data_IF_086407430954
#
_entry.id   IF_086407430954
#
_cell.length_a   1.000
_cell.length_b   1.000
_cell.length_c   1.000
_cell.angle_alpha   90.00
_cell.angle_beta   90.00
_cell.angle_gamma   90.00
#
_symmetry.space_group_name_H-M   'P 1'
#
loop_
_entity.id
_entity.type
_entity.pdbx_description
1 polymer ?
#
# COMPACT_ATOMS: atom_id res chain seq x y z
N UNK A 1 53.90 2.96 -34.89
CA UNK A 1 54.13 2.22 -33.82
C UNK A 1 53.45 2.51 -33.09
N UNK A 2 52.07 1.44 -32.82
CA UNK A 2 51.20 1.84 -31.66
C UNK A 2 51.01 0.25 -31.45
N UNK A 3 50.79 -0.92 -30.54
CA UNK A 3 50.63 -2.03 -30.48
C UNK A 3 49.34 -2.58 -30.33
N UNK A 4 49.04 -3.83 -31.23
CA UNK A 4 47.97 -4.64 -31.27
C UNK A 4 48.08 -4.91 -29.73
N UNK A 5 45.43 -4.30 -29.71
CA UNK A 5 45.56 -4.32 -28.35
C UNK A 5 44.49 -6.34 -28.71
N UNK A 6 44.79 -6.59 -27.40
CA UNK A 6 44.18 -8.27 -27.35
C UNK A 6 42.88 -8.44 -27.31
N UNK A 7 41.94 -9.00 -28.12
CA UNK A 7 40.61 -8.94 -27.94
C UNK A 7 39.83 -9.53 -26.95
N UNK A 8 40.30 -10.07 -26.14
CA UNK A 8 39.60 -10.50 -24.83
C UNK A 8 39.57 -9.70 -23.54
N UNK A 9 39.70 -8.71 -23.87
CA UNK A 9 39.33 -7.66 -22.41
C UNK A 9 39.20 -6.14 -22.15
N UNK A 10 38.18 -6.17 -23.32
CA UNK A 10 37.19 -5.19 -23.01
C UNK A 10 35.45 -5.28 -23.11
N UNK A 11 34.80 -4.73 -21.87
CA UNK A 11 33.40 -5.16 -21.75
C UNK A 11 32.92 -3.34 -21.89
N UNK A 12 31.79 -4.39 -22.16
CA UNK A 12 29.93 -4.26 -22.29
C UNK A 12 29.38 -2.88 -22.86
N UNK A 13 28.62 -2.36 -23.36
CA UNK A 13 27.04 -3.22 -23.27
C UNK A 13 26.31 -3.02 -24.82
N UNK A 14 24.79 -2.93 -24.71
CA UNK A 14 23.93 -3.22 -25.10
C UNK A 14 22.94 -4.64 -26.29
N UNK A 15 22.93 -5.49 -25.56
CA UNK A 15 21.64 -6.18 -25.92
C UNK A 15 20.00 -5.29 -26.51
N UNK A 16 20.29 -5.48 -28.00
CA UNK A 16 18.99 -5.46 -28.61
C UNK A 16 18.00 -6.39 -28.48
N UNK A 17 16.44 -6.13 -27.69
CA UNK A 17 15.64 -6.43 -27.22
C UNK A 17 15.08 -7.42 -28.36
N UNK A 18 15.49 -8.57 -28.82
CA UNK A 18 15.11 -9.79 -29.65
C UNK A 18 13.25 -10.16 -29.12
N UNK A 19 12.51 -9.17 -29.77
CA UNK A 19 11.00 -9.12 -29.78
C UNK A 19 10.96 -10.53 -30.44
N UNK A 20 10.49 -10.95 -29.74
CA UNK A 20 10.04 -12.67 -30.31
C UNK A 20 8.77 -12.63 -31.45
N UNK A 21 8.91 -13.13 -32.46
CA UNK A 21 8.21 -13.35 -32.99
C UNK A 21 6.09 -13.24 -33.17
N UNK A 22 5.11 -12.66 -33.65
CA UNK A 22 4.06 -12.64 -32.92
C UNK A 22 3.58 -14.32 -32.99
N UNK A 23 2.13 -14.81 -32.05
CA UNK A 23 2.32 -16.36 -32.28
C UNK A 23 1.03 -16.24 -33.55
N UNK A 24 1.46 -17.41 -34.15
CA UNK A 24 0.88 -17.93 -35.93
C UNK A 24 -0.87 -17.97 -35.31
N UNK A 25 -1.20 -18.02 -34.08
CA UNK A 25 -2.89 -17.71 -33.87
C UNK A 25 -3.40 -17.40 -32.79
N UNK A 26 -4.32 -16.28 -32.92
CA UNK A 26 -4.86 -15.38 -31.84
C UNK A 26 -5.87 -16.68 -30.37
N UNK A 27 -5.72 -15.92 -29.32
CA UNK A 27 -5.58 -17.14 -28.39
C UNK A 27 -6.80 -16.16 -28.03
N UNK A 28 -8.18 -16.78 -28.37
CA UNK A 28 -9.67 -15.93 -28.08
C UNK A 28 -9.84 -16.17 -26.73
N UNK A 29 -8.97 -17.17 -25.94
CA UNK A 29 -9.64 -17.80 -24.84
C UNK A 29 -9.78 -16.77 -23.20
N UNK A 30 -11.00 -16.28 -22.83
CA UNK A 30 -10.48 -15.14 -21.45
C UNK A 30 -10.65 -16.14 -20.18
N UNK A 31 -9.08 -16.53 -19.68
CA UNK A 31 -9.33 -17.14 -18.44
C UNK A 31 -9.12 -15.99 -17.56
N UNK A 32 -10.22 -16.45 -16.62
CA UNK A 32 -10.76 -15.88 -15.87
C UNK A 32 -9.73 -16.14 -14.48
N UNK A 33 -8.94 -15.36 -13.62
CA UNK A 33 -8.31 -14.85 -12.71
C UNK A 33 -8.74 -15.57 -11.45
N UNK A 34 -8.62 -16.46 -11.23
CA UNK A 34 -9.18 -16.55 -9.38
C UNK A 34 -7.50 -17.22 -8.68
N UNK A 35 -7.13 -16.75 -7.71
CA UNK A 35 -5.71 -16.88 -7.32
C UNK A 35 -5.68 -18.62 -6.87
N UNK A 36 -4.97 -19.51 -7.92
CA UNK A 36 -4.68 -20.88 -7.52
C UNK A 36 -4.07 -21.27 -6.43
N UNK A 37 -4.59 -22.26 -5.44
CA UNK A 37 -3.92 -22.58 -4.46
C UNK A 37 -2.52 -23.26 -4.39
N UNK A 38 -1.71 -22.37 -4.40
CA UNK A 38 -0.41 -22.58 -4.32
C UNK A 38 -0.32 -23.41 -2.81
N UNK A 39 1.05 -24.70 -2.19
CA UNK A 39 1.57 -24.73 -1.02
C UNK A 39 1.86 -23.55 -0.44
N UNK A 40 1.66 -23.27 0.55
CA UNK A 40 2.56 -22.56 1.88
C UNK A 40 3.69 -22.97 2.46
N UNK A 41 4.94 -22.56 1.81
CA UNK A 41 6.33 -23.15 2.31
C UNK A 41 6.73 -23.03 3.45
N UNK A 42 6.25 -22.46 4.58
CA UNK A 42 6.63 -22.37 5.70
C UNK A 42 6.62 -23.49 6.95
N UNK A 43 6.76 -24.56 5.81
CA UNK A 43 7.30 -25.70 6.72
C UNK A 43 8.50 -26.86 6.77
N UNK A 44 9.50 -25.69 6.74
CA UNK A 44 10.88 -26.74 6.45
C UNK A 44 11.49 -25.96 7.58
N UNK A 45 11.61 -27.06 8.08
CA UNK A 45 12.22 -26.90 9.47
C UNK A 45 14.26 -26.56 9.07
N UNK A 46 14.75 -25.48 9.68
CA UNK A 46 16.17 -25.19 9.52
C UNK A 46 17.29 -26.26 10.68
N UNK A 47 17.44 -27.16 9.88
CA UNK A 47 18.08 -28.21 10.50
C UNK A 47 19.43 -27.55 10.95
N UNK A 48 20.00 -27.04 12.56
CA UNK A 48 21.06 -27.21 12.78
C UNK A 48 22.60 -28.26 12.34
N UNK A 49 23.36 -27.93 12.01
CA UNK A 49 24.34 -28.67 11.46
C UNK A 49 24.86 -29.48 12.67
N UNK A 50 24.62 -31.19 12.26
CA UNK A 50 24.95 -32.23 13.19
C UNK A 50 24.95 -33.12 12.11
N UNK A 51 26.32 -33.88 12.02
CA UNK A 51 26.78 -34.60 10.92
C UNK A 51 25.75 -35.88 10.25
N UNK A 52 25.38 -35.63 9.01
CA UNK A 52 25.02 -37.14 8.48
C UNK A 52 25.70 -38.33 7.46
N UNK A 53 25.70 -39.08 8.83
CA UNK A 53 26.15 -40.37 8.27
C UNK A 53 25.18 -41.78 8.16
N UNK A 54 25.30 -41.82 6.93
CA UNK A 54 23.89 -42.69 6.71
C UNK A 54 24.81 -44.02 6.05
N UNK A 55 24.78 -44.94 6.95
CA UNK A 55 25.38 -46.41 6.65
C UNK A 55 24.16 -46.52 5.95
N UNK A 56 24.47 -47.06 4.72
CA UNK A 56 23.08 -47.99 4.14
C UNK A 56 22.71 -49.61 4.87
N UNK A 57 21.14 -49.70 5.27
CA UNK A 57 21.15 -51.20 5.19
C UNK A 57 19.56 -50.75 6.42
N UNK A 58 18.58 -50.83 5.15
CA UNK A 58 17.66 -51.53 6.05
C UNK A 58 16.91 -50.74 7.25
N UNK A 59 15.76 -49.68 7.39
CA UNK A 59 14.98 -49.74 8.44
C UNK A 59 13.53 -49.29 7.83
N UNK A 60 12.75 -49.58 7.57
CA UNK A 60 11.29 -49.33 7.33
C UNK A 60 10.64 -47.77 7.98
N UNK A 61 10.48 -47.08 6.65
CA UNK A 61 10.79 -45.54 6.92
C UNK A 61 9.48 -45.19 7.33
N UNK A 62 8.09 -45.59 7.05
CA UNK A 62 6.74 -45.15 6.86
C UNK A 62 6.69 -45.22 8.59
N UNK A 63 6.51 -46.22 9.25
CA UNK A 63 6.07 -45.87 10.60
C UNK A 63 6.66 -44.98 11.70
N UNK A 64 7.87 -44.62 11.15
CA UNK A 64 8.77 -43.38 11.72
C UNK A 64 8.25 -42.24 11.24
N UNK A 65 7.83 -41.63 9.96
CA UNK A 65 7.29 -40.79 9.43
C UNK A 65 5.55 -40.31 10.62
N UNK A 66 5.12 -41.01 10.38
CA UNK A 66 3.92 -41.05 10.90
C UNK A 66 3.76 -40.90 12.62
N UNK A 67 4.81 -41.32 13.23
CA UNK A 67 5.23 -40.93 14.58
C UNK A 67 5.46 -39.99 14.95
N UNK A 68 6.09 -39.14 14.21
CA UNK A 68 7.08 -37.87 13.92
C UNK A 68 5.74 -36.82 13.67
N UNK A 69 4.47 -36.80 12.51
CA UNK A 69 3.93 -36.27 12.19
C UNK A 69 2.78 -36.07 13.48
N UNK A 70 2.40 -36.88 14.58
CA UNK A 70 1.59 -36.74 15.73
C UNK A 70 2.34 -35.70 17.05
N UNK A 71 3.82 -36.19 16.61
CA UNK A 71 4.54 -35.26 17.77
C UNK A 71 4.65 -33.69 17.32
N UNK A 72 5.04 -33.72 15.88
CA UNK A 72 4.93 -32.34 15.96
C UNK A 72 3.80 -31.45 15.65
N UNK A 73 2.78 -32.29 15.69
CA UNK A 73 1.79 -31.34 16.00
C UNK A 73 0.75 -31.09 17.22
N UNK A 74 1.64 -32.03 18.42
CA UNK A 74 1.44 -31.40 19.15
C UNK A 74 2.48 -30.19 20.26
N UNK A 75 3.70 -30.24 19.43
CA UNK A 75 4.27 -29.34 19.92
C UNK A 75 4.17 -27.51 19.15
N UNK A 76 3.33 -27.92 17.60
CA UNK A 76 2.86 -26.87 17.26
C UNK A 76 1.50 -26.10 17.87
N UNK A 77 0.77 -26.93 18.78
CA UNK A 77 -0.09 -26.69 19.44
C UNK A 77 0.29 -25.78 20.61
N UNK A 78 1.00 -26.39 21.18
CA UNK A 78 1.62 -25.53 22.47
C UNK A 78 2.53 -24.36 22.13
N UNK A 79 3.46 -24.02 21.06
CA UNK A 79 4.14 -22.65 20.44
C UNK A 79 3.05 -21.99 19.98
N UNK A 80 1.57 -22.43 19.36
CA UNK A 80 0.63 -21.43 19.54
C UNK A 80 -0.07 -20.36 20.37
N UNK A 81 -0.12 -21.58 21.96
CA UNK A 81 -0.59 -20.67 23.24
C UNK A 81 0.33 -19.88 23.58
N UNK A 82 1.45 -19.74 23.72
CA UNK A 82 2.24 -19.07 24.21
C UNK A 82 2.63 -17.31 23.37
N UNK A 83 2.00 -17.10 22.24
CA UNK A 83 2.34 -15.90 21.68
C UNK A 83 1.47 -15.04 22.66
N UNK A 84 2.13 -14.32 24.06
CA UNK A 84 1.31 -12.95 24.53
C UNK A 84 1.00 -11.76 23.30
N UNK A 85 -0.51 -11.98 23.10
CA UNK A 85 -1.12 -10.88 22.16
C UNK A 85 -0.43 -9.44 22.82
N UNK A 86 0.39 -9.12 22.67
CA UNK A 86 -0.23 -7.66 23.23
C UNK A 86 -1.18 -6.71 22.62
N UNK A 87 -1.74 -6.41 24.46
CA UNK A 87 -3.49 -5.65 23.92
C UNK A 87 -3.43 -4.08 22.89
N UNK A 88 -2.27 -4.32 22.54
CA UNK A 88 -2.41 -2.71 21.70
C UNK A 88 -2.36 -3.01 20.40
N UNK A 89 -2.56 -4.35 19.88
CA UNK A 89 -2.87 -4.54 18.39
C UNK A 89 -4.63 -4.57 17.98
N UNK A 90 -5.09 -3.70 18.54
CA UNK A 90 -6.32 -3.44 18.05
C UNK A 90 -6.62 -3.45 16.21
N UNK A 91 -8.02 -3.60 15.96
CA UNK A 91 -8.38 -4.29 14.88
C UNK A 91 -8.31 -3.30 13.50
N UNK A 92 -7.12 -2.46 13.78
CA UNK A 92 -6.77 -1.04 12.31
C UNK A 92 -6.21 -1.99 11.41
N UNK A 93 -5.99 -0.92 10.24
CA UNK A 93 -5.15 -1.75 9.18
C UNK A 93 -3.67 -2.04 9.43
N UNK A 94 -3.46 -2.12 10.72
CA UNK A 94 -2.25 -2.33 11.35
C UNK A 94 -1.81 -3.93 11.25
N UNK A 95 -3.17 -4.61 11.04
CA UNK A 95 -2.61 -5.82 10.23
C UNK A 95 -2.80 -5.06 8.49
N UNK A 96 -1.31 -5.59 8.31
CA UNK A 96 -1.32 -4.71 6.93
C UNK A 96 -1.63 -6.34 5.65
N UNK A 97 -2.82 -5.18 4.88
CA UNK A 97 -2.92 -6.13 3.65
C UNK A 97 -2.01 -7.20 3.19
N UNK A 98 -1.53 -8.05 3.81
CA UNK A 98 -0.72 -9.43 3.27
C UNK A 98 -1.27 -9.53 1.79
N UNK A 99 -0.55 -9.16 0.43
CA UNK A 99 -0.47 -9.23 -0.73
C UNK A 99 0.14 -9.77 -1.35
N UNK A 100 -0.44 -11.00 -2.33
CA UNK A 100 0.52 -11.69 -3.25
C UNK A 100 1.22 -10.94 -3.77
N UNK A 101 2.78 -11.33 -3.93
CA UNK A 101 3.42 -10.42 -5.07
C UNK A 101 4.31 -11.23 -5.61
N UNK A 102 4.56 -11.26 -7.08
CA UNK A 102 5.45 -12.29 -7.53
C UNK A 102 6.47 -12.06 -8.04
N UNK A 103 6.92 -10.81 -7.04
CA UNK A 103 8.70 -10.26 -7.24
C UNK A 103 9.22 -9.41 -5.90
N UNK A 104 8.44 -9.77 -5.04
CA UNK A 104 9.05 -8.91 -3.85
C UNK A 104 8.17 -8.98 -2.35
N UNK A 105 8.44 -9.48 -1.73
CA UNK A 105 8.43 -9.86 -0.33
C UNK A 105 9.35 -11.11 0.49
N UNK A 106 8.27 -11.97 1.19
CA UNK A 106 8.31 -13.50 1.66
C UNK A 106 8.17 -14.10 1.07
N UNK A 107 9.20 -15.54 0.44
CA UNK A 107 8.75 -16.59 -0.69
C UNK A 107 7.59 -16.97 0.60
N UNK A 108 6.44 -17.24 0.33
CA UNK A 108 5.32 -17.68 0.96
C UNK A 108 4.76 -19.11 0.22
N UNK A 109 4.19 -19.54 -1.24
CA UNK A 109 3.80 -20.32 -1.85
C UNK A 109 4.77 -20.15 -3.28
N UNK A 110 4.36 -21.00 -3.72
CA UNK A 110 4.73 -21.42 -5.23
C UNK A 110 3.64 -21.34 -6.58
N UNK A 111 3.38 -21.16 -7.76
CA UNK A 111 2.99 -21.14 -8.33
C UNK A 111 3.21 -21.67 -9.95
N UNK A 112 2.41 -22.24 -10.87
CA UNK A 112 2.73 -22.72 -12.39
C UNK A 112 2.97 -21.28 -12.82
N UNK A 113 4.29 -20.85 -13.73
CA UNK A 113 4.08 -19.77 -14.11
C UNK A 113 3.55 -19.43 -15.73
N UNK A 114 3.00 -18.41 -15.75
CA UNK A 114 2.39 -17.40 -16.99
C UNK A 114 2.93 -17.56 -18.06
N UNK A 115 2.51 -18.02 -19.01
CA UNK A 115 3.05 -18.38 -20.27
C UNK A 115 4.87 -19.30 -20.36
N UNK A 116 4.39 -20.08 -19.16
CA UNK A 116 5.86 -21.15 -18.42
C UNK A 116 7.16 -20.67 -18.78
N UNK A 117 6.91 -19.25 -18.48
CA UNK A 117 8.03 -18.21 -17.99
C UNK A 117 7.89 -17.49 -16.61
N UNK A 118 8.85 -18.16 -15.77
CA UNK A 118 8.62 -17.66 -14.06
C UNK A 118 9.55 -16.49 -14.26
N UNK A 119 8.96 -15.50 -13.29
CA UNK A 119 9.83 -14.42 -13.25
C UNK A 119 11.08 -14.81 -12.15
N UNK A 120 10.52 -15.52 -11.13
CA UNK A 120 11.28 -15.61 -10.05
C UNK A 120 10.85 -17.30 -9.97
N UNK A 121 12.12 -18.01 -9.80
CA UNK A 121 12.25 -19.49 -10.05
C UNK A 121 12.44 -19.80 -8.94
N UNK A 122 10.99 -20.93 -7.91
CA UNK A 122 11.15 -21.39 -6.89
C UNK A 122 11.84 -22.73 -6.97
N UNK A 123 12.84 -22.90 -6.72
CA UNK A 123 13.79 -23.79 -6.99
C UNK A 123 12.99 -25.27 -6.53
N UNK A 124 13.29 -25.25 -4.89
CA UNK A 124 12.38 -26.08 -4.30
C UNK A 124 11.33 -26.65 -4.81
N UNK A 125 10.57 -25.92 -5.52
CA UNK A 125 9.41 -26.48 -5.72
C UNK A 125 8.85 -26.93 -7.35
N UNK A 126 9.94 -26.49 -8.17
CA UNK A 126 10.39 -26.85 -9.36
C UNK A 126 11.20 -28.14 -9.58
N UNK A 127 12.11 -28.45 -8.62
CA UNK A 127 12.45 -29.82 -8.23
C UNK A 127 11.51 -30.85 -7.82
N UNK A 128 10.90 -30.55 -6.63
CA UNK A 128 9.66 -31.31 -6.40
C UNK A 128 8.61 -31.61 -7.49
N UNK A 129 8.08 -30.63 -8.53
CA UNK A 129 7.34 -30.82 -9.92
C UNK A 129 8.34 -31.73 -10.89
N UNK A 130 9.35 -31.92 -11.49
CA UNK A 130 10.29 -32.44 -11.56
C UNK A 130 10.63 -33.74 -11.32
N UNK A 131 10.42 -34.34 -10.05
CA UNK A 131 10.29 -35.28 -9.39
C UNK A 131 9.27 -36.26 -9.69
N UNK A 132 8.11 -35.13 -9.29
CA UNK A 132 6.83 -35.61 -9.45
C UNK A 132 6.50 -36.66 -10.80
N UNK A 133 7.29 -35.60 -11.96
CA UNK A 133 6.55 -35.81 -13.47
C UNK A 133 7.80 -37.48 -13.50
N UNK A 134 8.91 -37.41 -12.79
CA UNK A 134 9.64 -38.74 -12.97
C UNK A 134 8.82 -40.09 -12.73
N UNK A 135 8.49 -39.28 -11.17
CA UNK A 135 7.24 -40.93 -10.90
C UNK A 135 6.48 -41.27 -11.30
N UNK A 136 5.51 -40.33 -11.70
CA UNK A 136 4.48 -40.63 -12.70
C UNK A 136 4.45 -41.30 -14.14
N UNK A 137 5.94 -41.03 -14.57
CA UNK A 137 5.77 -40.69 -15.93
C UNK A 137 6.67 -42.32 -16.03
N UNK A 138 7.38 -42.95 -14.52
CA UNK A 138 8.52 -43.44 -14.65
C UNK A 138 9.73 -44.09 -15.29
N UNK A 139 10.10 -43.04 -15.14
CA UNK A 139 11.44 -42.72 -15.88
C UNK A 139 12.35 -42.60 -14.55
N UNK A 140 13.72 -42.92 -15.22
CA UNK A 140 14.64 -42.61 -14.25
C UNK A 140 15.51 -40.82 -14.01
N UNK A 141 16.03 -40.97 -12.77
CA UNK A 141 16.65 -39.66 -12.78
C UNK A 141 18.15 -39.77 -13.38
N UNK A 142 18.43 -38.96 -14.46
CA UNK A 142 20.01 -39.00 -14.83
C UNK A 142 20.34 -37.51 -14.45
N UNK A 143 21.71 -37.23 -13.62
CA UNK A 143 22.55 -36.05 -13.49
C UNK A 143 23.10 -35.77 -14.41
N UNK A 144 23.80 -34.36 -14.57
CA UNK A 144 23.27 -33.09 -14.59
C UNK A 144 21.45 -33.25 -14.05
N UNK A 145 20.52 -32.95 -13.39
CA UNK A 145 19.09 -32.90 -13.63
C UNK A 145 18.74 -31.75 -14.67
N UNK A 146 18.11 -31.79 -15.55
CA UNK A 146 18.08 -30.99 -16.64
C UNK A 146 16.04 -30.85 -16.61
N UNK A 147 15.87 -29.18 -16.11
CA UNK A 147 14.71 -29.16 -16.20
C UNK A 147 13.82 -28.14 -17.21
N UNK A 148 12.50 -28.99 -17.78
CA UNK A 148 12.13 -28.86 -18.74
C UNK A 148 11.62 -27.28 -18.43
N UNK A 149 10.69 -26.56 -19.44
CA UNK A 149 9.71 -25.59 -18.85
C UNK A 149 8.58 -25.87 -18.20
N UNK A 150 7.84 -26.56 -18.30
CA UNK A 150 7.01 -27.61 -17.70
C UNK A 150 7.20 -27.71 -15.79
N UNK A 151 8.59 -27.97 -15.75
CA UNK A 151 8.99 -28.21 -14.47
C UNK A 151 8.73 -26.94 -13.45
N UNK A 152 9.10 -25.95 -14.09
CA UNK A 152 9.71 -24.52 -13.57
C UNK A 152 8.34 -24.34 -12.52
N UNK A 153 8.50 -23.93 -11.46
CA UNK A 153 7.23 -23.19 -10.62
C UNK A 153 8.22 -21.95 -10.69
N UNK A 154 6.44 -20.80 -10.22
CA UNK A 154 7.08 -19.48 -10.34
C UNK A 154 6.95 -19.14 -8.29
N UNK A 155 7.39 -18.19 -8.06
CA UNK A 155 7.39 -18.52 -6.40
C UNK A 155 6.98 -16.42 -6.29
N UNK A 156 5.89 -17.29 -5.39
CA UNK A 156 4.75 -16.09 -4.57
C UNK A 156 5.45 -15.77 -2.98
N UNK A 157 5.94 -14.76 -3.56
CA UNK A 157 5.96 -13.72 -2.18
C UNK A 157 4.59 -13.26 -1.44
N UNK A 158 4.93 -12.92 0.06
CA UNK A 158 3.79 -12.33 1.12
C UNK A 158 4.53 -11.10 1.19
N UNK A 159 3.91 -10.22 0.92
CA UNK A 159 4.49 -8.86 0.61
C UNK A 159 3.34 -7.98 1.70
N UNK A 160 3.90 -7.16 2.84
CA UNK A 160 3.15 -6.18 3.31
C UNK A 160 3.13 -4.87 2.12
N UNK A 161 1.75 -4.59 1.90
CA UNK A 161 1.87 -3.29 1.06
C UNK A 161 2.21 -1.72 1.83
N UNK A 162 2.81 -1.07 1.54
CA UNK A 162 3.42 0.09 2.06
C UNK A 162 2.05 0.98 2.02
N UNK A 163 1.60 1.87 2.73
CA UNK A 163 0.29 2.78 2.97
C UNK A 163 1.44 4.10 2.04
N UNK A 164 0.80 4.63 1.41
CA UNK A 164 1.01 6.35 1.33
C UNK A 164 -0.31 6.72 1.92
N UNK A 165 0.48 8.06 2.58
CA UNK A 165 -0.67 8.83 3.29
C UNK A 165 -0.79 10.06 2.90
N UNK A 166 -1.93 10.51 2.37
CA UNK A 166 -2.34 11.53 1.83
C UNK A 166 -2.57 12.84 2.74
N UNK A 167 -1.96 13.92 2.97
CA UNK A 167 -2.56 15.00 4.17
C UNK A 167 -2.79 16.27 3.36
N UNK A 168 -4.25 16.42 3.05
CA UNK A 168 -4.59 17.47 2.68
C UNK A 168 -5.39 18.38 3.59
N UNK A 169 -4.68 19.62 3.96
CA UNK A 169 -4.44 20.45 5.58
C UNK A 169 -5.50 21.74 4.89
N UNK A 170 -6.70 22.25 5.51
CA UNK A 170 -6.89 23.59 5.04
C UNK A 170 -6.39 24.32 5.81
N UNK A 171 -5.70 25.26 5.26
CA UNK A 171 -4.94 26.51 5.81
C UNK A 171 -5.46 28.19 6.05
N UNK A 172 -7.02 27.95 6.06
CA UNK A 172 -7.31 29.39 6.72
C UNK A 172 -7.91 29.46 7.53
N UNK A 173 -7.92 31.28 8.33
CA UNK A 173 -8.20 31.25 9.11
C UNK A 173 -8.21 30.91 10.76
N UNK A 174 -9.54 30.27 10.25
CA UNK A 174 -10.09 28.99 11.68
C UNK A 174 -9.39 27.87 11.75
N UNK A 175 -8.21 27.55 11.21
CA UNK A 175 -7.44 26.22 10.85
C UNK A 175 -6.09 26.37 11.11
N UNK A 176 -5.58 27.89 11.65
CA UNK A 176 -4.18 28.12 11.97
C UNK A 176 -3.73 27.49 13.21
N UNK A 177 -4.23 27.43 14.31
CA UNK A 177 -4.32 27.10 15.56
C UNK A 177 -3.89 25.52 15.39
N UNK A 178 -5.10 24.82 14.40
CA UNK A 178 -5.14 23.30 14.57
C UNK A 178 -4.28 22.79 13.57
N UNK A 179 -3.56 23.40 12.65
CA UNK A 179 -2.39 23.27 11.64
C UNK A 179 -1.14 23.13 12.57
N UNK A 180 -0.96 23.94 14.07
CA UNK A 180 0.32 23.50 14.80
C UNK A 180 0.50 22.38 15.26
N UNK A 181 -1.05 22.21 15.95
CA UNK A 181 -1.36 20.62 16.44
C UNK A 181 -1.18 19.01 16.04
N UNK A 182 -2.11 19.60 14.92
CA UNK A 182 -1.48 18.25 13.90
C UNK A 182 0.01 18.37 13.19
N UNK A 183 0.97 18.84 13.15
CA UNK A 183 2.18 18.92 12.70
C UNK A 183 2.54 18.10 14.01
N UNK A 184 2.67 18.05 15.25
CA UNK A 184 3.19 17.19 15.90
C UNK A 184 2.44 15.41 15.90
N UNK A 185 0.94 15.65 15.70
CA UNK A 185 0.61 14.16 14.95
C UNK A 185 0.75 13.69 13.80
N UNK A 186 1.32 14.39 12.59
CA UNK A 186 1.62 14.15 11.45
C UNK A 186 3.35 13.12 11.82
N UNK A 187 4.31 14.60 12.66
CA UNK A 187 5.34 13.77 12.99
C UNK A 187 5.66 12.70 13.81
N UNK A 188 4.56 12.04 14.96
CA UNK A 188 4.85 10.76 15.52
C UNK A 188 3.95 9.66 14.62
N UNK A 189 3.24 9.87 13.17
CA UNK A 189 2.58 9.19 12.46
C UNK A 189 4.12 8.95 11.73
N UNK A 190 4.74 10.23 11.28
CA UNK A 190 5.95 9.93 10.23
C UNK A 190 6.83 8.87 11.00
N UNK A 191 7.18 9.12 12.44
CA UNK A 191 8.19 8.50 13.24
C UNK A 191 8.43 6.53 13.11
N UNK A 192 6.41 6.50 12.88
CA UNK A 192 5.89 4.99 13.08
C UNK A 192 6.14 4.38 11.22
N UNK A 193 5.74 5.39 10.64
CA UNK A 193 5.52 4.92 8.88
C UNK A 193 7.38 4.89 8.74
N UNK A 194 8.02 5.33 9.08
CA UNK A 194 8.97 5.62 8.41
C UNK A 194 9.84 4.05 8.09
N UNK A 195 9.90 3.14 9.91
CA UNK A 195 10.13 1.64 9.71
C UNK A 195 9.41 1.06 9.12
N UNK A 196 7.92 1.29 8.57
CA UNK A 196 7.24 0.16 8.07
C UNK A 196 7.25 0.54 6.19
N UNK A 197 8.12 2.17 6.32
CA UNK A 197 8.38 2.26 4.57
C UNK A 197 7.21 3.15 3.96
N UNK A 198 6.35 3.74 4.87
CA UNK A 198 5.31 4.41 4.35
C UNK A 198 5.62 5.39 3.51
N UNK A 199 4.91 6.03 3.18
CA UNK A 199 5.34 7.43 2.23
C UNK A 199 4.20 8.25 3.00
N UNK A 200 4.88 9.67 3.06
CA UNK A 200 3.69 10.62 3.26
C UNK A 200 3.73 12.00 2.19
N UNK A 201 2.69 12.38 2.08
CA UNK A 201 2.20 13.57 1.38
C UNK A 201 1.46 14.69 2.02
N UNK A 202 1.65 16.03 1.73
CA UNK A 202 1.12 17.37 2.19
C UNK A 202 0.45 18.00 1.23
N UNK A 203 -0.60 17.98 0.97
CA UNK A 203 -1.37 19.19 0.05
C UNK A 203 -1.71 20.39 1.23
N UNK A 204 -1.96 21.41 0.83
CA UNK A 204 -2.23 22.55 1.75
C UNK A 204 -3.33 23.35 1.01
N UNK A 205 -4.36 23.84 0.96
CA UNK A 205 -4.97 24.57 0.15
C UNK A 205 -5.11 26.20 1.06
N UNK A 206 -5.08 27.34 0.37
CA UNK A 206 -5.00 28.74 0.89
C UNK A 206 -5.35 29.71 -0.09
N UNK A 207 -6.07 30.45 0.27
CA UNK A 207 -5.96 31.49 -1.13
C UNK A 207 -7.12 31.11 -1.73
N UNK A 208 -6.78 31.43 -3.59
CA UNK A 208 -7.36 30.98 -4.24
C UNK A 208 -7.12 29.60 -4.88
N UNK A 209 -5.50 29.03 -4.34
CA UNK A 209 -5.03 27.88 -4.84
C UNK A 209 -4.98 26.41 -4.12
N UNK A 210 -4.27 25.62 -4.21
CA UNK A 210 -4.21 24.10 -3.31
C UNK A 210 -2.34 24.01 -3.92
N UNK A 211 -1.54 24.14 -3.45
CA UNK A 211 0.14 23.90 -3.47
C UNK A 211 0.14 21.95 -2.78
N UNK A 212 0.85 21.69 -3.13
CA UNK A 212 1.94 20.58 -3.05
C UNK A 212 3.08 20.45 -2.38
N UNK A 213 3.08 20.78 -1.26
CA UNK A 213 4.82 21.21 0.02
C UNK A 213 4.98 19.73 -0.06
N UNK A 214 5.03 18.52 -0.51
CA UNK A 214 5.51 17.60 -0.13
C UNK A 214 4.61 16.48 -1.21
N UNK A 215 5.72 15.69 -2.16
CA UNK A 215 5.05 14.68 -2.89
C UNK A 215 5.44 13.52 -1.91
N UNK A 216 4.83 12.22 -2.31
CA UNK A 216 5.21 11.44 -1.49
C UNK A 216 6.17 10.56 -1.27
N UNK A 217 7.10 10.53 0.09
CA UNK A 217 8.26 10.46 0.35
C UNK A 217 8.06 9.40 1.73
N UNK A 218 9.37 8.85 1.95
CA UNK A 218 9.11 8.20 3.24
C UNK A 218 10.12 8.86 4.17
N UNK A 219 10.91 9.86 3.57
CA UNK A 219 11.65 11.19 4.53
C UNK A 219 10.95 12.44 4.22
N UNK A 220 10.18 12.80 5.33
CA UNK A 220 8.75 13.78 5.57
C UNK A 220 9.55 14.96 6.42
N UNK A 221 10.58 14.61 7.11
CA UNK A 221 11.24 15.91 8.00
C UNK A 221 11.11 17.39 7.25
N UNK A 222 12.09 17.79 6.34
CA UNK A 222 11.58 19.14 5.81
C UNK A 222 10.48 19.46 5.09
N UNK A 223 9.12 18.63 5.06
CA UNK A 223 7.95 18.86 4.67
C UNK A 223 7.52 19.00 6.67
N UNK A 224 7.61 18.84 7.46
CA UNK A 224 6.79 19.27 8.86
C UNK A 224 7.60 20.17 9.22
N UNK A 225 8.97 20.64 8.57
CA UNK A 225 9.33 22.10 9.10
C UNK A 225 9.21 23.37 8.16
N UNK A 226 8.69 23.32 7.02
CA UNK A 226 7.94 23.90 6.33
C UNK A 226 6.16 24.47 6.78
N UNK A 227 5.17 23.06 7.33
CA UNK A 227 4.39 23.23 7.95
C UNK A 227 3.91 24.26 9.17
N UNK A 228 5.30 24.50 9.94
CA UNK A 228 5.14 25.58 10.71
C UNK A 228 5.15 27.21 10.43
N UNK A 229 5.44 27.44 9.10
CA UNK A 229 6.26 28.49 9.02
C UNK A 229 4.46 28.92 8.05
N UNK A 230 3.46 27.97 7.61
CA UNK A 230 2.13 28.56 6.99
C UNK A 230 1.35 29.23 7.79
N UNK A 231 1.10 30.57 7.26
CA UNK A 231 -0.12 31.60 7.62
C UNK A 231 -1.54 31.05 7.50
N UNK A 232 -2.27 31.15 8.23
CA UNK A 232 -3.88 30.97 7.85
C UNK A 232 -4.23 32.36 6.55
N UNK A 233 -4.63 32.05 5.45
CA UNK A 233 -5.36 32.73 4.29
C UNK A 233 -7.12 32.73 4.88
N UNK A 234 -7.79 33.24 3.92
CA UNK A 234 -8.99 33.64 4.24
C UNK A 234 -9.85 32.37 3.19
N UNK A 235 -9.45 32.44 2.07
CA UNK A 235 -10.07 31.20 1.51
C UNK A 235 -9.60 29.92 1.17
N UNK A 236 -10.69 28.74 0.63
CA UNK A 236 -10.84 27.68 0.72
C UNK A 236 -11.20 26.96 -0.40
N UNK A 237 -10.27 26.37 -1.05
CA UNK A 237 -10.17 25.83 -2.21
C UNK A 237 -10.30 24.37 -2.35
N UNK A 238 -11.12 24.15 -1.53
CA UNK A 238 -10.70 22.48 -1.29
C UNK A 238 -10.94 21.48 -2.43
N UNK A 239 -11.46 22.07 -3.63
CA UNK A 239 -11.70 20.99 -4.81
C UNK A 239 -10.90 21.18 -5.44
N UNK A 240 -9.80 22.04 -5.68
CA UNK A 240 -8.35 22.08 -6.04
C UNK A 240 -7.21 21.19 -5.24
N UNK A 241 -7.55 20.85 -3.78
CA UNK A 241 -6.70 20.11 -3.37
C UNK A 241 -7.38 18.68 -3.67
N UNK A 242 -8.26 18.33 -3.73
CA UNK A 242 -8.77 16.78 -4.02
C UNK A 242 -8.03 16.59 -5.15
N UNK A 243 -8.09 17.46 -6.06
CA UNK A 243 -7.95 17.19 -7.46
C UNK A 243 -6.48 17.08 -7.37
N UNK A 244 -5.54 17.47 -7.10
CA UNK A 244 -4.03 17.86 -6.26
C UNK A 244 -4.03 16.65 -6.19
N UNK A 245 -4.68 16.24 -5.36
CA UNK A 245 -4.28 14.71 -4.50
C UNK A 245 -4.39 13.57 -4.99
N UNK A 246 -5.87 13.94 -5.57
CA UNK A 246 -6.40 12.48 -6.68
C UNK A 246 -5.12 12.41 -8.07
N UNK A 247 -4.60 13.60 -8.19
CA UNK A 247 -3.39 13.49 -9.19
C UNK A 247 -2.14 12.56 -8.56
N UNK A 248 -1.73 13.02 -7.22
CA UNK A 248 -0.85 12.38 -6.78
C UNK A 248 -1.02 10.82 -6.73
N UNK A 249 -1.95 10.71 -6.09
CA UNK A 249 -2.87 8.88 -5.88
C UNK A 249 -2.10 8.07 -6.86
N UNK A 250 -2.80 8.95 -8.21
CA UNK A 250 -2.56 8.12 -9.54
C UNK A 250 -0.83 7.75 -9.55
N UNK A 251 -0.12 9.26 -10.03
CA UNK A 251 1.21 8.83 -10.03
C UNK A 251 1.73 8.03 -9.04
N UNK A 252 1.42 7.62 -7.85
CA UNK A 252 2.18 7.16 -7.00
C UNK A 252 1.54 5.67 -7.00
N UNK A 253 0.51 5.24 -7.50
CA UNK A 253 -0.38 3.83 -8.10
C UNK A 253 0.50 3.54 -9.29
N UNK A 254 1.38 4.39 -10.38
CA UNK A 254 1.76 4.35 -11.48
C UNK A 254 3.19 3.21 -11.12
N UNK A 255 3.96 4.27 -9.99
CA UNK A 255 5.40 3.70 -9.38
C UNK A 255 4.86 2.34 -8.80
N UNK A 256 3.99 2.29 -7.92
CA UNK A 256 3.91 1.15 -7.07
C UNK A 256 2.25 0.71 -7.09
N UNK A 257 1.90 -0.58 -7.66
CA UNK A 257 0.23 -0.66 -8.01
C UNK A 257 -0.20 -0.93 -6.67
N UNK A 258 0.82 -2.34 -5.95
CA UNK A 258 0.07 -2.41 -4.64
C UNK A 258 0.26 -1.29 -3.30
N UNK A 259 0.58 -0.10 -3.55
CA UNK A 259 0.58 0.90 -2.85
C UNK A 259 -0.72 1.16 -2.48
N UNK A 260 -1.07 1.52 -0.87
CA UNK A 260 -2.78 1.59 -0.42
C UNK A 260 -2.66 3.09 -0.43
N UNK A 261 -3.46 3.65 -0.97
CA UNK A 261 -3.42 5.17 -0.72
C UNK A 261 -4.62 5.61 0.30
N UNK A 262 -4.34 6.37 1.34
CA UNK A 262 -5.24 6.78 2.68
C UNK A 262 -5.28 8.33 2.34
N UNK A 263 -6.02 8.96 2.40
CA UNK A 263 -6.30 10.07 2.31
C UNK A 263 -6.69 10.50 3.56
N UNK A 264 -6.50 11.90 4.48
CA UNK A 264 -6.09 12.40 5.67
C UNK A 264 -6.96 14.21 5.50
N UNK A 265 -7.86 14.52 5.61
CA UNK A 265 -8.52 15.78 5.02
C UNK A 265 -8.86 16.45 6.90
N UNK A 266 -8.00 17.97 6.66
CA UNK A 266 -7.99 18.24 8.00
C UNK A 266 -8.40 19.68 7.25
N UNK A 267 -9.81 19.83 7.64
CA UNK A 267 -10.87 20.84 7.29
C UNK A 267 -12.37 20.92 8.03
N UNK A 268 -12.63 22.43 8.17
CA UNK A 268 -13.91 22.56 8.76
C UNK A 268 -14.70 22.27 7.53
N UNK A 269 -14.32 22.24 6.32
CA UNK A 269 -15.19 21.90 5.32
C UNK A 269 -16.05 23.20 4.62
N UNK A 270 -15.57 24.21 5.13
CA UNK A 270 -15.93 25.51 4.58
C UNK A 270 -15.76 25.97 3.01
N UNK A 271 -15.81 24.91 1.55
CA UNK A 271 -15.13 25.18 0.57
C UNK A 271 -15.95 26.53 0.27
N UNK A 272 -15.56 27.42 -0.41
CA UNK A 272 -15.44 28.95 -1.54
C UNK A 272 -14.94 29.09 -2.43
N UNK A 273 -14.18 28.61 -3.27
CA UNK A 273 -13.26 28.56 -4.03
C UNK A 273 -13.84 27.49 -5.44
N UNK A 274 -14.17 27.46 -6.42
CA UNK A 274 -14.50 26.57 -7.41
C UNK A 274 -13.24 26.55 -8.03
N UNK A 275 -12.86 25.17 -8.53
CA UNK A 275 -11.56 24.77 -10.13
C UNK A 275 -12.18 25.33 -11.13
N UNK A 276 -13.56 25.13 -11.41
CA UNK A 276 -14.26 25.55 -12.96
C UNK A 276 -14.49 26.72 -12.80
N UNK A 277 -14.51 27.97 -11.92
CA UNK A 277 -15.11 29.48 -11.95
C UNK A 277 -13.79 29.57 -10.86
N UNK A 278 -12.89 29.75 -11.65
CA UNK A 278 -11.85 30.59 -10.52
C UNK A 278 -11.64 32.11 -9.80
N UNK A 279 -12.80 33.05 -10.64
CA UNK A 279 -12.60 34.26 -10.08
C UNK A 279 -13.80 34.42 -9.20
N UNK A 280 -14.58 33.13 -9.70
CA UNK A 280 -15.90 33.16 -8.78
C UNK A 280 -15.42 32.53 -6.99
N UNK A 281 -15.75 33.79 -6.59
CA UNK A 281 -16.02 33.52 -4.81
C UNK A 281 -17.28 33.62 -4.21
N UNK A 282 -17.20 32.15 -3.27
CA UNK A 282 -18.89 32.23 -3.39
C UNK A 282 -19.39 33.26 -1.94
N UNK A 283 -20.56 33.75 -2.69
CA UNK A 283 -20.82 35.05 -1.61
C UNK A 283 -22.79 34.58 -1.56
N UNK A 284 -22.97 33.92 -2.36
CA UNK A 284 -24.17 33.65 -2.54
C UNK A 284 -24.99 32.12 -2.42
N UNK A 285 -25.95 31.88 -1.88
CA UNK A 285 -26.32 30.94 -1.48
C UNK A 285 -25.99 29.48 -3.16
N UNK A 286 -26.24 30.41 -4.83
CA UNK A 286 -26.15 29.35 -5.56
C UNK A 286 -24.53 28.70 -6.17
N UNK A 287 -23.80 30.20 -5.45
CA UNK A 287 -21.92 29.76 -5.56
C UNK A 287 -22.07 28.79 -4.93
N UNK A 288 -21.72 28.57 -3.58
CA UNK A 288 -21.96 27.39 -3.26
C UNK A 288 -22.76 26.14 -3.42
N UNK A 289 -24.08 25.99 -4.10
CA UNK A 289 -24.75 24.86 -4.21
C UNK A 289 -23.59 24.36 -5.60
N UNK A 290 -23.58 25.34 -6.13
CA UNK A 290 -21.97 25.38 -7.56
C UNK A 290 -20.77 24.61 -7.12
N UNK A 291 -20.57 24.70 -6.04
CA UNK A 291 -18.97 23.84 -5.51
C UNK A 291 -19.22 22.73 -4.80
N UNK A 292 -20.14 22.50 -3.93
CA UNK A 292 -20.98 21.51 -3.66
C UNK A 292 -20.97 20.60 -4.71
N UNK A 293 -21.93 20.68 -5.52
CA UNK A 293 -21.73 19.97 -7.18
C UNK A 293 -20.52 19.19 -7.46
N UNK A 294 -19.44 20.51 -7.64
CA UNK A 294 -18.60 19.86 -8.01
C UNK A 294 -17.42 19.12 -6.94
N UNK A 295 -17.44 19.17 -5.64
CA UNK A 295 -16.83 18.49 -4.81
C UNK A 295 -17.57 16.98 -4.76
N UNK A 296 -19.01 16.84 -4.88
CA UNK A 296 -19.37 15.86 -4.94
C UNK A 296 -19.04 15.38 -6.20
N UNK A 297 -18.53 15.59 -7.60
CA UNK A 297 -17.48 14.91 -8.52
C UNK A 297 -16.50 13.63 -8.34
N UNK A 298 -15.80 14.92 -7.36
CA UNK A 298 -14.82 14.26 -6.89
C UNK A 298 -14.56 13.51 -5.82
N UNK A 299 -15.83 13.21 -4.97
CA UNK A 299 -16.15 12.28 -3.99
C UNK A 299 -16.29 11.27 -4.57
N UNK A 300 -17.03 11.07 -5.41
CA UNK A 300 -18.02 10.14 -6.15
C UNK A 300 -16.20 9.56 -6.61
N UNK A 301 -15.04 10.42 -7.36
CA UNK A 301 -13.96 9.66 -8.56
C UNK A 301 -13.16 8.78 -7.04
N UNK A 302 -13.22 9.49 -5.67
CA UNK A 302 -12.86 8.41 -4.27
C UNK A 302 -12.78 7.72 -4.57
N UNK A 303 -14.60 7.53 -4.25
CA UNK A 303 -15.62 6.04 -4.09
C UNK A 303 -15.06 5.14 -4.90
N UNK A 304 -15.48 5.62 -6.59
CA UNK A 304 -14.86 4.49 -7.77
C UNK A 304 -13.73 3.90 -7.53
N UNK A 305 -12.28 4.85 -7.13
CA UNK A 305 -10.98 4.10 -6.41
C UNK A 305 -10.54 3.87 -5.38
N UNK A 306 -11.56 3.28 -4.50
CA UNK A 306 -11.87 2.61 -3.31
C UNK A 306 -10.59 3.02 -2.65
N UNK A 307 -10.31 4.54 -2.75
CA UNK A 307 -9.79 5.21 -1.83
C UNK A 307 -10.39 5.01 0.00
N UNK A 308 -9.43 4.82 0.78
CA UNK A 308 -10.14 4.82 2.40
C UNK A 308 -9.80 6.90 2.12
N UNK A 309 -10.61 7.29 2.71
CA UNK A 309 -10.79 8.92 3.15
C UNK A 309 -11.30 8.90 4.56
N UNK A 310 -10.39 9.83 5.26
CA UNK A 310 -10.65 10.02 6.67
C UNK A 310 -10.93 11.73 6.93
N UNK A 311 -11.91 12.11 7.76
CA UNK A 311 -11.89 13.93 7.61
C UNK A 311 -11.84 14.16 9.01
N UNK A 312 -10.90 14.55 9.42
CA UNK A 312 -10.54 15.49 10.28
C UNK A 312 -11.15 16.77 10.56
N UNK A 313 -12.17 16.83 11.53
CA UNK A 313 -13.23 18.35 11.68
C UNK A 313 -12.56 18.56 12.89
N UNK A 314 -12.37 19.89 13.79
CA UNK A 314 -11.50 20.49 14.62
C UNK A 314 -12.83 20.60 15.68
N UNK A 315 -13.24 19.86 16.58
CA UNK A 315 -14.77 20.48 17.82
C UNK A 315 -14.06 22.50 17.75
N UNK A 316 -15.26 23.02 17.61
CA UNK A 316 -15.98 24.32 17.53
C UNK A 316 -16.36 24.51 18.90
N UNK A 317 -16.34 25.53 19.50
CA UNK A 317 -17.32 26.20 20.24
C UNK A 317 -19.08 26.09 19.62
N UNK A 318 -20.07 26.38 20.06
CA UNK A 318 -21.91 26.81 19.05
C UNK A 318 -21.34 28.24 18.78
N UNK A 319 -20.58 29.69 19.72
CA UNK A 319 -20.48 30.47 19.42
C UNK A 319 -19.44 30.49 17.46
N UNK A 320 -18.30 29.73 17.77
CA UNK A 320 -17.48 29.85 16.74
C UNK A 320 -18.03 29.00 15.32
N UNK A 321 -18.78 27.79 15.22
CA UNK A 321 -19.20 26.79 14.56
C UNK A 321 -19.38 27.71 13.19
N UNK A 322 -20.02 28.48 13.04
CA UNK A 322 -20.48 29.60 11.95
C UNK A 322 -19.74 30.76 11.38
N UNK A 323 -18.85 30.61 12.40
CA UNK A 323 -17.67 31.61 12.04
C UNK A 323 -16.76 31.74 10.29
N UNK A 324 -16.86 32.21 10.08
CA UNK A 324 -16.51 32.16 8.61
C UNK A 324 -16.75 30.90 7.34
N UNK A 325 -17.72 30.30 7.92
CA UNK A 325 -18.25 29.00 7.20
C UNK A 325 -19.88 29.04 6.37
N UNK A 326 -20.04 28.87 5.22
CA UNK A 326 -21.35 28.98 5.04
C UNK A 326 -22.11 27.43 5.67
N UNK A 327 -22.85 27.44 7.02
CA UNK A 327 -23.46 26.31 7.55
C UNK A 327 -24.02 25.23 6.51
N UNK A 328 -24.62 25.66 5.66
CA UNK A 328 -25.46 24.83 4.34
C UNK A 328 -24.67 23.73 3.80
N UNK A 329 -24.05 24.29 3.21
CA UNK A 329 -22.77 24.32 2.22
C UNK A 329 -21.43 23.34 3.03
N UNK A 330 -20.93 23.34 4.05
CA UNK A 330 -20.38 23.00 4.70
C UNK A 330 -21.20 21.77 5.20
N UNK A 331 -22.00 21.78 5.90
CA UNK A 331 -23.15 20.22 6.14
C UNK A 331 -23.09 19.38 4.55
N UNK A 332 -23.46 19.84 4.12
CA UNK A 332 -23.78 19.05 2.71
C UNK A 332 -22.93 18.86 2.01
N UNK A 333 -21.96 18.87 2.11
CA UNK A 333 -20.08 18.38 1.96
C UNK A 333 -19.87 17.30 2.90
N UNK A 334 -19.97 17.39 3.90
CA UNK A 334 -19.66 16.73 4.91
C UNK A 334 -20.74 15.22 4.65
N UNK A 335 -21.89 15.40 4.36
CA UNK A 335 -22.89 14.59 4.26
C UNK A 335 -22.60 13.72 3.10
N UNK A 336 -21.96 14.60 2.01
CA UNK A 336 -21.61 14.09 0.69
C UNK A 336 -20.38 13.11 0.81
N UNK A 337 -19.31 13.63 1.38
CA UNK A 337 -18.47 12.53 2.52
C UNK A 337 -18.94 11.63 2.83
N UNK A 338 -19.79 11.41 3.65
CA UNK A 338 -19.98 10.38 4.33
C UNK A 338 -20.53 9.42 3.01
N UNK A 339 -21.58 9.85 2.28
CA UNK A 339 -22.47 9.30 1.73
C UNK A 339 -21.30 8.47 0.07
N UNK A 340 -21.31 9.56 -0.55
CA UNK A 340 -20.17 8.54 -1.80
C UNK A 340 -18.93 7.97 -1.60
N UNK A 341 -18.21 8.56 -0.58
CA UNK A 341 -16.83 8.31 -0.39
C UNK A 341 -16.58 7.26 0.42
N UNK A 342 -17.71 7.17 1.44
CA UNK A 342 -17.68 6.42 2.61
C UNK A 342 -16.46 6.70 4.01
N UNK A 343 -16.31 7.96 3.46
CA UNK A 343 -15.10 8.30 4.54
C UNK A 343 -15.65 8.54 5.85
N UNK A 344 -14.43 8.50 6.52
CA UNK A 344 -15.29 8.41 8.00
C UNK A 344 -14.73 9.84 8.82
N UNK A 345 -15.68 9.95 9.45
CA UNK A 345 -15.65 11.65 9.68
C UNK A 345 -15.55 11.67 11.17
N UNK A 346 -14.12 12.05 11.65
CA UNK A 346 -13.71 11.92 13.08
C UNK A 346 -13.85 13.71 13.20
N UNK A 347 -14.46 13.94 14.78
CA UNK A 347 -14.28 15.16 15.31
C UNK A 347 -13.48 15.23 16.81
N UNK A 348 -12.72 15.93 16.27
CA UNK A 348 -11.37 15.79 17.17
C UNK A 348 -10.83 17.02 18.04
N UNK A 349 -10.55 17.42 19.28
CA UNK A 349 -10.48 18.14 20.26
C UNK A 349 -8.89 19.07 19.94
N UNK A 350 -9.41 20.15 20.04
CA UNK A 350 -8.07 20.84 19.71
C UNK A 350 -7.09 20.90 20.92
N UNK A 351 -7.15 20.97 22.02
CA UNK A 351 -6.54 20.74 22.79
C UNK A 351 -5.81 19.03 23.48
N UNK A 352 -6.53 18.07 23.07
CA UNK A 352 -5.80 16.64 23.39
C UNK A 352 -5.33 15.95 22.16
N UNK A 353 -4.36 16.45 21.97
CA UNK A 353 -3.47 15.45 20.00
C UNK A 353 -3.62 14.09 20.27
N UNK A 354 -3.10 13.69 21.79
CA UNK A 354 -3.05 12.27 22.31
C UNK A 354 -4.53 11.43 21.69
N UNK A 355 -5.04 11.65 22.05
CA UNK A 355 -6.52 11.01 21.30
C UNK A 355 -6.51 10.90 20.52
N UNK A 356 -6.50 11.90 20.00
CA UNK A 356 -6.19 11.84 18.24
C UNK A 356 -5.08 11.35 17.16
N UNK A 357 -4.02 10.81 18.31
CA UNK A 357 -2.92 10.57 17.48
C UNK A 357 -3.40 8.54 17.80
N UNK A 358 -4.32 8.36 19.23
CA UNK A 358 -4.57 7.45 19.28
C UNK A 358 -5.40 6.83 18.43
N UNK A 359 -6.36 7.61 17.45
CA UNK A 359 -7.65 7.07 17.20
C UNK A 359 -7.09 7.38 15.50
N UNK A 360 -5.65 7.97 14.73
CA UNK A 360 -4.89 7.54 13.75
C UNK A 360 -4.43 6.33 13.91
N UNK A 361 -4.27 6.08 14.81
CA UNK A 361 -3.27 4.71 14.73
C UNK A 361 -4.32 3.34 14.78
N UNK A 362 -5.44 3.99 15.48
CA UNK A 362 -6.56 2.64 15.41
C UNK A 362 -7.06 2.99 14.13
N UNK A 363 -7.05 3.55 13.17
CA UNK A 363 -7.59 3.92 11.65
C UNK A 363 -6.40 2.89 10.80
N UNK A 364 -5.20 3.18 11.39
CA UNK A 364 -3.48 2.80 10.55
C UNK A 364 -3.43 1.36 10.73
#
# INVERSE_FOLDING_TARGET
MRQSVDPDKVDIPETQEQKLPPPKYPDKRKRKSSPAGGWKVKDIPIIEEKEFNISTSDLDIIPFIYKMEKKMTSILDNIRKDRKISDYGGRGIGRRIKVASSQKGRYVSYRTPINRQPKSIALDATIRNYLKNIVYNKTDIEFPIHFNKYDLMDKIYEYRAPLALFFVLDSSASMYYVIKQMTDVISSLQKEGYRKKDKLALIIFRGKEAYVLQKPTVNFKIALSKLNKIEGKSYTPMAAALNKCLHLIKIEKLKNRNIIPVIFILSDCGANISVKYPDMIAQIENDYILIVEELKELQKKLAKQKIHTVVLEPKKSYATQALGIHPYSAEKIKKNFRKFSKADIYKFDRYNPSELILELKRIL
#
